data_IF_435440618123
#
_entry.id   IF_435440618123
#
_cell.length_a   1.000
_cell.length_b   1.000
_cell.length_c   1.000
_cell.angle_alpha   90.00
_cell.angle_beta   90.00
_cell.angle_gamma   90.00
#
_symmetry.space_group_name_H-M   'P 1'
#
loop_
_entity.id
_entity.type
_entity.pdbx_description
1 polymer ?
#
# COMPACT_ATOMS: atom_id res chain seq x y z
N UNK A 1 -10.02 -6.15 12.02
CA UNK A 1 -10.24 -6.49 11.02
C UNK A 1 -8.57 -5.53 10.24
N UNK A 2 -7.90 -6.38 9.82
CA UNK A 2 -6.62 -5.23 9.23
C UNK A 2 -6.75 -5.91 7.97
N UNK A 3 -6.52 -4.62 6.66
CA UNK A 3 -6.37 -4.83 5.68
C UNK A 3 -4.85 -4.66 4.95
N UNK A 4 -4.28 -5.50 4.15
CA UNK A 4 -3.16 -5.52 3.51
C UNK A 4 -3.51 -4.29 2.02
N UNK A 5 -2.55 -3.26 2.35
CA UNK A 5 -2.17 -2.53 1.05
C UNK A 5 -1.12 -3.10 0.45
N UNK A 6 -0.85 -2.41 -0.80
CA UNK A 6 0.16 -2.36 -1.68
C UNK A 6 0.18 -2.10 -3.15
N UNK A 7 1.25 -1.03 -3.78
CA UNK A 7 1.22 -1.08 -5.51
C UNK A 7 2.49 -0.60 -5.58
N UNK A 8 2.75 -0.16 -6.64
CA UNK A 8 3.42 -0.02 -7.78
C UNK A 8 4.37 1.00 -7.37
N UNK A 9 5.32 1.83 -8.17
CA UNK A 9 6.14 3.06 -7.94
C UNK A 9 4.69 4.16 -8.39
N UNK A 10 3.69 4.25 -9.10
CA UNK A 10 2.85 4.86 -9.70
C UNK A 10 2.00 5.20 -8.33
N UNK A 11 1.86 4.33 -7.92
CA UNK A 11 0.79 4.10 -6.54
C UNK A 11 0.99 5.02 -5.18
N UNK A 12 2.47 5.39 -5.05
CA UNK A 12 2.92 5.50 -3.68
C UNK A 12 2.61 6.93 -3.20
N UNK A 13 2.29 7.65 -4.09
CA UNK A 13 1.71 8.91 -3.01
C UNK A 13 0.50 8.60 -2.97
N UNK A 14 -0.38 7.88 -3.48
CA UNK A 14 -1.71 7.93 -2.79
C UNK A 14 -1.93 6.55 -2.08
N UNK A 15 -0.58 5.43 -1.66
CA UNK A 15 -1.01 4.86 -0.90
C UNK A 15 -0.49 5.81 0.29
N UNK A 16 0.04 6.59 0.46
CA UNK A 16 0.64 7.39 1.83
C UNK A 16 -0.71 8.28 2.40
N UNK A 17 -1.55 8.59 1.26
CA UNK A 17 -2.73 9.67 1.41
C UNK A 17 -3.51 8.68 2.10
N UNK A 18 -3.53 7.44 1.80
CA UNK A 18 -4.88 6.43 2.56
C UNK A 18 -4.28 6.15 3.91
N UNK A 19 -3.07 5.98 4.38
CA UNK A 19 -2.82 5.66 5.47
C UNK A 19 -3.30 6.50 6.47
N UNK A 20 -3.40 8.05 6.83
CA UNK A 20 -3.93 8.91 8.14
C UNK A 20 -5.12 8.29 8.04
N UNK A 21 -5.83 7.90 6.62
CA UNK A 21 -7.37 7.97 6.97
C UNK A 21 -7.90 6.41 7.29
N UNK A 22 -6.47 5.28 7.00
CA UNK A 22 -6.95 4.13 7.53
C UNK A 22 -7.00 4.49 9.24
N UNK A 23 -5.91 4.99 9.52
CA UNK A 23 -5.43 5.91 11.04
C UNK A 23 -6.67 6.32 12.22
N UNK A 24 -7.35 6.85 10.71
CA UNK A 24 -8.05 7.80 11.82
C UNK A 24 -9.69 7.38 11.40
N UNK A 25 -9.21 5.96 10.51
CA UNK A 25 -10.69 4.90 11.03
C UNK A 25 -10.45 3.64 12.13
N UNK A 26 -9.47 3.99 12.77
CA UNK A 26 -8.92 3.24 13.99
C UNK A 26 -8.99 1.69 13.15
N UNK A 27 -8.51 1.53 11.18
CA UNK A 27 -8.16 0.62 10.73
C UNK A 27 -7.14 -0.25 11.18
N UNK A 28 -6.76 -1.30 11.33
CA UNK A 28 -5.33 -1.90 11.17
C UNK A 28 -4.84 -2.05 9.95
N UNK A 29 -3.76 -1.77 9.46
CA UNK A 29 -3.31 -2.30 7.58
C UNK A 29 -1.78 -3.15 8.06
N UNK A 30 -1.04 -3.30 7.22
CA UNK A 30 0.22 -3.70 6.96
C UNK A 30 0.94 -3.46 5.42
N UNK A 31 1.79 -2.81 4.81
CA UNK A 31 2.01 -2.70 3.45
C UNK A 31 2.92 -3.58 3.02
N UNK A 32 2.76 -3.90 2.38
CA UNK A 32 3.38 -4.72 1.35
C UNK A 32 4.53 -3.91 -0.01
N UNK A 33 4.64 -2.84 0.12
CA UNK A 33 5.24 -1.84 -1.13
C UNK A 33 4.67 -1.86 -2.30
N UNK A 34 5.20 -1.09 -3.08
CA UNK A 34 6.71 -0.38 -2.94
C UNK A 34 6.47 0.61 -1.87
N UNK A 35 7.65 0.93 -1.34
CA UNK A 35 7.82 2.34 -0.27
C UNK A 35 8.48 3.12 -1.05
N UNK A 36 8.85 3.60 -2.24
CA UNK A 36 9.88 4.32 -3.34
C UNK A 36 9.40 4.54 -4.52
N UNK A 37 9.57 5.70 -5.35
CA UNK A 37 9.04 5.73 -6.53
C UNK A 37 10.10 5.22 -7.85
N UNK A 38 11.13 4.68 -7.18
CA UNK A 38 11.78 3.69 -8.38
C UNK A 38 10.52 2.72 -8.85
N UNK A 39 11.27 2.21 -10.12
CA UNK A 39 9.77 1.75 -11.48
C UNK A 39 10.17 0.24 -10.72
N UNK A 40 9.49 -0.70 -10.50
CA UNK A 40 8.90 -1.69 -9.72
C UNK A 40 7.71 -2.44 -10.74
N UNK A 41 7.38 -3.64 -10.83
CA UNK A 41 6.40 -4.31 -11.46
C UNK A 41 5.22 -4.50 -10.50
N UNK A 42 3.91 -4.22 -10.82
CA UNK A 42 2.71 -4.43 -10.09
C UNK A 42 2.42 -5.68 -9.45
N UNK A 43 2.60 -6.78 -10.10
CA UNK A 43 2.06 -8.34 -9.69
C UNK A 43 3.37 -8.71 -8.16
N UNK A 44 4.11 -8.08 -8.09
CA UNK A 44 4.68 -8.52 -7.13
C UNK A 44 4.48 -8.15 -5.58
N UNK A 45 3.30 -6.93 -5.76
CA UNK A 45 3.14 -6.04 -4.33
C UNK A 45 1.06 -7.19 -4.85
N UNK A 46 1.00 -6.93 -5.84
CA UNK A 46 -0.34 -7.37 -6.10
C UNK A 46 -0.63 -9.22 -5.44
N UNK A 47 0.25 -9.84 -5.63
CA UNK A 47 0.12 -11.19 -5.11
C UNK A 47 0.19 -11.08 -3.26
N UNK A 48 1.39 -10.34 -2.81
CA UNK A 48 1.86 -9.86 -1.62
C UNK A 48 0.27 -9.77 -0.65
N UNK A 49 -0.82 -8.91 -1.65
CA UNK A 49 -2.15 -8.82 -1.04
C UNK A 49 -3.18 -9.41 -1.56
N UNK A 50 -3.04 -9.75 -2.38
CA UNK A 50 -4.65 -11.49 -2.68
C UNK A 50 -4.71 -12.30 -1.68
#
# INVERSE_FOLDING_TARGET
>A
MKVAIGSDHAGVALKNEITPVLKELAVAWEDYGTNNEESVDYPDFGEKVA
#
